data_IF_740219968350
#
_entry.id   IF_740219968350
#
_cell.length_a   1.000
_cell.length_b   1.000
_cell.length_c   1.000
_cell.angle_alpha   90.00
_cell.angle_beta   90.00
_cell.angle_gamma   90.00
#
_symmetry.space_group_name_H-M   'P 1'
#
loop_
_entity.id
_entity.type
_entity.pdbx_description
1 polymer ?
#
# COMPACT_ATOMS: atom_id res chain seq x y z
N UNK A 1 11.86 19.24 -15.33
CA UNK A 1 11.45 18.58 -14.86
C UNK A 1 11.28 18.40 -13.09
N UNK A 2 10.47 18.58 -12.34
CA UNK A 2 10.87 18.72 -11.17
C UNK A 2 11.19 17.73 -10.15
N UNK A 3 12.18 17.55 -9.58
CA UNK A 3 12.98 16.39 -9.30
C UNK A 3 12.05 15.59 -8.39
N UNK A 4 10.97 14.58 -8.79
CA UNK A 4 10.29 13.79 -8.14
C UNK A 4 10.97 12.93 -6.66
N UNK A 5 10.95 13.15 -5.40
CA UNK A 5 11.50 12.72 -4.53
C UNK A 5 11.48 11.31 -4.88
N UNK A 6 11.97 10.26 -4.80
CA UNK A 6 12.04 8.65 -5.04
C UNK A 6 10.94 8.34 -3.88
N UNK A 7 10.78 9.17 -2.72
CA UNK A 7 9.14 8.46 -1.92
C UNK A 7 9.20 9.48 -1.50
N UNK A 8 7.39 9.49 -1.39
CA UNK A 8 6.50 10.17 -0.29
C UNK A 8 5.70 9.55 1.48
N UNK A 9 5.28 9.94 2.19
CA UNK A 9 5.21 9.32 3.20
C UNK A 9 3.75 9.47 3.03
N UNK A 10 3.33 8.49 3.74
CA UNK A 10 1.53 7.85 3.78
C UNK A 10 1.15 6.38 5.03
N UNK A 11 0.32 7.48 6.20
CA UNK A 11 0.14 7.31 7.14
C UNK A 11 -1.51 7.19 7.41
N UNK A 12 -1.55 6.01 7.73
CA UNK A 12 -3.12 5.50 7.76
C UNK A 12 -3.35 4.55 9.17
N UNK A 13 -4.34 5.37 10.05
CA UNK A 13 -5.22 4.76 11.22
C UNK A 13 -6.15 3.83 10.29
N UNK A 14 -6.34 2.87 11.32
CA UNK A 14 -7.23 1.54 11.23
C UNK A 14 -7.47 1.41 12.36
N UNK A 15 -8.57 -0.06 11.97
CA UNK A 15 -9.22 -0.86 13.39
C UNK A 15 -8.16 -1.40 13.91
N UNK A 16 -7.96 -2.45 15.53
CA UNK A 16 -6.80 -3.12 15.33
C UNK A 16 -7.19 -4.84 15.13
N UNK A 17 -8.34 -4.71 14.81
CA UNK A 17 -8.69 -6.16 14.05
C UNK A 17 -7.99 -6.00 12.40
N UNK A 18 -8.53 -5.11 11.99
CA UNK A 18 -8.06 -4.79 10.38
C UNK A 18 -6.66 -4.76 10.34
N UNK A 19 -5.73 -4.18 10.51
CA UNK A 19 -4.24 -4.05 11.22
C UNK A 19 -3.67 -5.51 11.20
N UNK A 20 -4.11 -6.59 12.17
CA UNK A 20 -3.99 -7.74 12.49
C UNK A 20 -4.20 -9.08 11.56
N UNK A 21 -5.46 -8.68 10.25
CA UNK A 21 -5.68 -9.35 9.37
C UNK A 21 -4.87 -9.07 8.11
N UNK A 22 -4.46 -7.73 8.34
CA UNK A 22 -4.12 -7.47 7.14
C UNK A 22 -2.39 -7.70 7.14
N UNK A 23 -1.61 -7.56 7.94
CA UNK A 23 -0.56 -7.95 8.80
C UNK A 23 -0.24 -9.63 8.36
N UNK A 24 -1.49 -10.57 8.51
CA UNK A 24 -1.20 -11.83 8.59
C UNK A 24 -1.21 -11.80 7.02
N UNK A 25 -2.15 -11.42 6.14
CA UNK A 25 -1.76 -11.51 4.64
C UNK A 25 -0.76 -10.70 4.03
N UNK A 26 -0.10 -10.00 4.47
CA UNK A 26 1.16 -9.55 4.15
C UNK A 26 2.41 -10.85 4.19
N UNK A 27 1.95 -11.17 5.13
CA UNK A 27 3.16 -12.36 5.93
C UNK A 27 3.19 -13.69 5.10
N UNK A 28 1.92 -13.95 4.68
CA UNK A 28 1.50 -15.18 3.49
C UNK A 28 1.76 -14.57 2.30
N UNK A 29 2.11 -13.72 1.87
CA UNK A 29 2.31 -13.12 0.80
C UNK A 29 4.09 -12.76 0.64
N UNK A 30 4.88 -13.10 1.50
CA UNK A 30 6.47 -12.45 2.34
C UNK A 30 6.81 -11.49 2.04
N UNK A 31 5.52 -10.18 2.35
CA UNK A 31 6.13 -9.31 2.14
C UNK A 31 5.53 -8.38 3.58
N UNK A 32 5.85 -6.94 3.63
CA UNK A 32 5.55 -6.22 4.60
C UNK A 32 4.19 -5.21 4.22
N UNK A 33 3.62 -5.03 5.54
CA UNK A 33 1.94 -4.79 5.36
C UNK A 33 2.48 -3.26 4.84
N UNK A 34 3.34 -2.45 4.74
CA UNK A 34 3.41 -1.19 3.71
C UNK A 34 3.75 -1.03 2.48
N UNK A 35 4.22 -2.76 2.08
CA UNK A 35 4.12 -2.98 0.55
C UNK A 35 2.91 -3.54 -0.12
N UNK A 36 2.29 -4.63 1.03
CA UNK A 36 0.91 -4.90 0.57
C UNK A 36 0.05 -3.77 0.48
N UNK A 37 -0.19 -2.52 1.00
CA UNK A 37 -0.67 -1.34 1.31
C UNK A 37 -0.71 -0.90 -0.48
N UNK A 38 1.28 -0.60 -0.72
CA UNK A 38 1.04 0.19 -1.35
C UNK A 38 0.76 -0.46 -3.07
N UNK A 39 1.42 -2.08 -2.91
CA UNK A 39 0.60 -3.26 -4.38
C UNK A 39 -1.38 -2.78 -4.16
N UNK A 40 -1.88 -3.02 -3.21
CA UNK A 40 -3.23 -2.74 -3.24
C UNK A 40 -3.85 -1.52 -4.13
N UNK A 41 -3.26 -0.38 -3.45
CA UNK A 41 -3.46 1.03 -3.85
C UNK A 41 -3.08 1.21 -5.13
N UNK A 42 -1.45 0.77 -5.73
CA UNK A 42 -1.27 0.56 -6.97
C UNK A 42 -2.51 0.01 -7.74
N UNK A 43 -2.27 -1.29 -7.34
CA UNK A 43 -4.07 -1.97 -8.80
C UNK A 43 -4.79 -1.10 -8.50
N UNK A 44 -5.57 -0.82 -7.58
CA UNK A 44 -6.46 -0.15 -7.33
C UNK A 44 -6.54 1.40 -8.46
N UNK A 45 -5.33 1.91 -8.68
CA UNK A 45 -5.51 3.18 -9.14
C UNK A 45 -5.13 3.31 -10.91
N UNK A 46 -4.52 1.74 -11.02
CA UNK A 46 -4.16 1.52 -12.44
C UNK A 46 -5.68 1.00 -12.51
N UNK A 47 -6.17 0.35 -12.22
CA UNK A 47 -7.74 -0.19 -12.86
C UNK A 47 -8.86 0.80 -12.69
N UNK A 48 -8.54 2.03 -12.05
CA UNK A 48 -9.30 3.24 -12.43
C UNK A 48 -8.84 4.49 -13.27
N UNK A 49 -7.58 3.82 -13.97
CA UNK A 49 -6.97 4.65 -14.81
C UNK A 49 -6.47 6.22 -14.06
N UNK A 50 -6.39 6.29 -12.90
CA UNK A 50 -5.82 7.43 -11.93
C UNK A 50 -3.90 7.55 -11.92
N UNK A 51 -3.25 6.11 -12.37
CA UNK A 51 -2.10 5.50 -12.63
C UNK A 51 -1.75 4.93 -13.55
N UNK A 52 -0.89 5.20 -14.48
CA UNK A 52 -0.71 4.62 -15.41
C UNK A 52 0.71 3.42 -15.64
#
# INVERSE_FOLDING_TARGET
>A
MLDEKKTAAFQVRMRPSVKAAAEKAAADESRSLASLMEYLLIEHLKAKGYLK
#
